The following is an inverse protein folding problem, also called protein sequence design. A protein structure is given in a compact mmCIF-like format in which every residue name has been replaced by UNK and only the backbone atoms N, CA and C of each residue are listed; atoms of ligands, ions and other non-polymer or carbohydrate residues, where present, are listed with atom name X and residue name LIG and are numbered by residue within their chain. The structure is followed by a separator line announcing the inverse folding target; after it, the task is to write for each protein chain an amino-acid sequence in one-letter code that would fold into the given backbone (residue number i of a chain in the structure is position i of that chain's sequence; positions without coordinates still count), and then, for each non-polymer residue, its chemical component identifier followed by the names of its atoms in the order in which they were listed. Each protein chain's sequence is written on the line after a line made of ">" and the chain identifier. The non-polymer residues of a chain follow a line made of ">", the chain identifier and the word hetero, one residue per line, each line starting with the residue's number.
data_IF_757270831278
#
_entry.id   IF_757270831278
#
_cell.length_a   1.000
_cell.length_b   1.000
_cell.length_c   1.000
_cell.angle_alpha   90.00
_cell.angle_beta   90.00
_cell.angle_gamma   90.00
#
_symmetry.space_group_name_H-M   'P 1'
#
loop_
_entity.id
_entity.type
_entity.pdbx_description
1 polymer ?
#
# COMPACT_ATOMS: atom_id res chain seq x y z
N UNK A 1 -1.76 20.73 -35.47
CA UNK A 1 -2.00 20.38 -34.01
C UNK A 1 -0.74 20.14 -33.70
N UNK A 2 -0.21 21.37 -32.71
CA UNK A 2 1.09 21.28 -31.85
C UNK A 2 0.84 20.40 -30.81
N UNK A 3 1.96 19.27 -31.14
CA UNK A 3 2.06 18.15 -29.68
C UNK A 3 2.73 18.73 -28.69
N UNK A 4 2.37 19.09 -27.65
CA UNK A 4 2.88 20.05 -26.31
C UNK A 4 4.26 18.72 -25.74
N UNK A 5 5.30 19.07 -25.30
CA UNK A 5 5.92 18.30 -24.73
C UNK A 5 5.16 17.14 -23.72
N UNK A 6 5.50 16.28 -23.67
CA UNK A 6 5.12 15.04 -22.67
C UNK A 6 6.28 15.49 -21.84
N UNK A 7 5.56 16.02 -20.52
CA UNK A 7 6.61 16.35 -19.06
C UNK A 7 6.43 15.05 -18.72
N UNK A 8 7.96 14.78 -18.34
CA UNK A 8 8.06 13.56 -17.52
C UNK A 8 7.88 13.64 -16.30
N UNK A 9 6.82 12.82 -15.81
CA UNK A 9 6.74 13.32 -13.86
C UNK A 9 7.72 11.63 -13.82
N UNK A 10 8.29 11.93 -13.01
CA UNK A 10 9.18 10.49 -12.08
C UNK A 10 8.27 10.25 -10.77
N UNK A 11 7.42 10.63 -10.36
CA UNK A 11 6.53 10.54 -9.21
C UNK A 11 5.28 8.91 -9.82
N UNK A 12 5.26 8.92 -10.73
CA UNK A 12 4.95 7.90 -11.24
C UNK A 12 5.27 6.88 -11.18
N UNK A 13 6.74 6.52 -11.78
CA UNK A 13 7.21 5.02 -11.53
C UNK A 13 8.27 5.31 -9.91
N UNK A 14 8.41 6.31 -9.38
CA UNK A 14 8.24 6.40 -8.10
C UNK A 14 7.48 5.83 -6.91
N UNK A 15 6.04 5.88 -7.59
CA UNK A 15 5.01 6.05 -6.41
C UNK A 15 4.76 4.21 -6.72
N UNK A 16 4.55 3.87 -8.12
CA UNK A 16 4.68 2.04 -8.37
C UNK A 16 5.71 1.47 -7.72
N UNK A 17 6.52 1.54 -7.43
CA UNK A 17 7.95 1.27 -6.39
C UNK A 17 7.52 1.36 -5.32
N UNK A 18 7.12 2.87 -4.13
CA UNK A 18 6.86 2.43 -3.48
C UNK A 18 5.45 1.84 -2.64
N UNK A 19 4.58 1.60 -3.49
CA UNK A 19 3.58 0.36 -3.81
C UNK A 19 3.92 -0.84 -3.60
N UNK A 20 4.88 -0.73 -4.53
CA UNK A 20 5.21 -2.66 -4.30
C UNK A 20 6.39 -2.55 -3.44
N UNK A 21 6.97 -1.95 -2.78
CA UNK A 21 7.39 -1.70 -1.31
C UNK A 21 6.79 -1.81 -0.21
N UNK A 22 5.78 -1.63 -0.41
CA UNK A 22 4.53 -1.64 0.87
C UNK A 22 4.13 -2.87 1.05
N UNK A 23 4.01 -3.34 0.00
CA UNK A 23 2.91 -4.72 -0.37
C UNK A 23 4.10 -5.55 0.19
N UNK A 24 5.15 -5.57 -0.13
CA UNK A 24 6.39 -6.43 -0.18
C UNK A 24 6.70 -6.64 1.86
N UNK A 25 6.62 -5.33 2.19
CA UNK A 25 6.95 -5.45 3.54
C UNK A 25 5.71 -5.81 4.54
N UNK A 26 4.63 -5.48 4.02
CA UNK A 26 3.31 -6.04 4.08
C UNK A 26 3.34 -7.51 4.47
N UNK A 27 3.31 -7.94 3.20
CA UNK A 27 3.30 -9.49 3.04
C UNK A 27 4.46 -10.13 3.96
N UNK A 28 5.52 -9.78 4.22
CA UNK A 28 6.64 -10.33 4.86
C UNK A 28 6.36 -10.29 6.59
N UNK A 29 5.79 -8.81 6.84
CA UNK A 29 5.48 -9.25 8.49
C UNK A 29 4.50 -9.98 8.39
N UNK A 30 3.14 -10.07 7.64
CA UNK A 30 1.63 -10.92 7.75
C UNK A 30 2.58 -12.73 8.13
N UNK A 31 3.48 -12.77 7.08
CA UNK A 31 3.90 -13.92 7.20
C UNK A 31 4.73 -14.48 8.04
N UNK A 32 5.20 -13.79 8.62
CA UNK A 32 6.33 -13.65 9.75
C UNK A 32 5.51 -13.83 10.96
N UNK A 33 4.45 -13.37 11.19
CA UNK A 33 3.34 -13.67 12.52
C UNK A 33 2.72 -14.68 12.23
N UNK A 34 2.28 -15.51 10.75
CA UNK A 34 1.33 -16.20 10.53
C UNK A 34 1.81 -17.49 11.54
N UNK A 35 2.44 -17.71 11.83
CA UNK A 35 2.52 -19.23 12.62
C UNK A 35 1.98 -18.89 14.19
N UNK A 36 2.25 -17.65 14.37
CA UNK A 36 1.53 -17.32 15.82
C UNK A 36 -0.05 -17.56 15.28
N UNK A 37 -0.52 -16.94 14.80
CA UNK A 37 -1.69 -16.58 14.35
C UNK A 37 -2.55 -18.04 14.28
N UNK A 38 -1.87 -19.01 13.64
CA UNK A 38 -2.29 -20.22 13.22
C UNK A 38 -2.15 -21.06 14.90
N UNK A 39 -1.98 -20.58 15.82
CA UNK A 39 -2.44 -20.87 16.97
C UNK A 39 -3.92 -20.58 17.15
N UNK A 40 -4.15 -19.57 17.03
CA UNK A 40 -5.77 -19.35 17.41
C UNK A 40 -6.68 -20.03 16.89
N UNK A 41 -7.97 -19.84 17.98
CA UNK A 41 -9.03 -20.36 17.09
C UNK A 41 -9.39 -19.98 15.85
N UNK A 42 -10.30 -20.44 14.98
CA UNK A 42 -10.48 -20.37 13.90
C UNK A 42 -11.13 -18.55 13.27
N UNK A 43 -12.35 -18.36 14.51
CA UNK A 43 -12.88 -17.09 14.32
C UNK A 43 -12.02 -16.16 14.41
N UNK A 44 -10.79 -15.96 15.71
CA UNK A 44 -9.94 -15.43 16.15
C UNK A 44 -9.24 -14.70 14.70
N UNK A 45 -8.50 -16.20 14.32
CA UNK A 45 -8.29 -15.92 13.02
C UNK A 45 -8.44 -15.35 12.22
N UNK A 46 -9.95 -15.41 11.72
CA UNK A 46 -10.18 -15.22 10.56
C UNK A 46 -10.63 -13.37 10.66
N UNK A 47 -10.77 -12.64 12.21
CA UNK A 47 -10.65 -11.85 12.57
C UNK A 47 -9.56 -10.93 12.34
N UNK A 48 -8.30 -11.83 12.48
CA UNK A 48 -7.15 -11.08 12.58
C UNK A 48 -6.78 -10.62 11.30
N UNK A 49 -6.75 -11.87 10.19
CA UNK A 49 -6.94 -11.40 8.67
C UNK A 49 -7.65 -10.73 8.16
N UNK A 50 -8.97 -10.78 8.71
CA UNK A 50 -9.94 -9.15 7.99
C UNK A 50 -9.47 -7.88 8.71
N UNK A 51 -8.76 -7.32 9.55
CA UNK A 51 -8.21 -6.26 9.66
C UNK A 51 -6.68 -6.12 9.43
N UNK A 52 -6.06 -6.65 9.29
CA UNK A 52 -5.14 -7.06 8.26
C UNK A 52 -5.26 -6.97 6.90
N UNK A 53 -6.18 -7.12 6.22
CA UNK A 53 -6.28 -7.05 5.12
C UNK A 53 -7.16 -5.49 4.83
N UNK A 54 -7.14 -5.08 5.78
CA UNK A 54 -8.17 -3.87 5.92
C UNK A 54 -6.87 -2.45 5.51
N UNK A 55 -6.21 -2.90 7.10
CA UNK A 55 -5.31 -1.93 7.74
C UNK A 55 -4.32 -1.63 6.53
N UNK A 56 -3.76 -2.45 5.96
CA UNK A 56 -2.70 -2.23 4.60
C UNK A 56 -3.22 -1.01 3.42
N UNK A 57 -4.54 -0.65 3.60
CA UNK A 57 -4.98 0.23 2.46
C UNK A 57 -4.93 1.27 2.75
N UNK A 58 -4.84 1.59 4.25
CA UNK A 58 -4.71 2.99 4.91
C UNK A 58 -3.28 4.13 3.98
N UNK A 59 -2.40 3.48 4.11
CA UNK A 59 -1.20 3.99 3.41
C UNK A 59 -1.20 4.04 1.97
N UNK A 60 -2.11 2.94 1.26
CA UNK A 60 -2.23 3.50 -0.28
C UNK A 60 -2.90 4.70 -0.60
N UNK A 61 -3.73 4.78 0.28
CA UNK A 61 -4.46 6.93 -0.16
C UNK A 61 -3.74 7.87 0.11
N UNK A 62 -2.69 8.43 1.31
CA UNK A 62 -1.84 9.69 0.86
C UNK A 62 -0.78 9.35 -0.39
N UNK A 63 -0.44 7.97 -0.34
CA UNK A 63 0.82 7.34 -1.60
C UNK A 63 -0.35 7.74 -2.69
N UNK A 64 -0.98 7.24 -3.04
CA UNK A 64 -1.83 7.97 -4.53
C UNK A 64 -2.02 9.36 -4.66
N UNK A 65 -2.59 9.98 -3.63
CA UNK A 65 -2.57 11.34 -3.36
C UNK A 65 -1.28 11.95 -4.13
N UNK A 66 -0.26 11.85 -3.01
CA UNK A 66 1.12 12.00 -3.64
C UNK A 66 1.85 11.64 -4.93
N UNK A 67 1.38 10.89 -5.60
CA UNK A 67 1.17 10.42 -7.05
C UNK A 67 0.77 11.37 -7.86
N UNK A 68 -0.24 11.57 -7.87
CA UNK A 68 -1.55 12.49 -8.42
C UNK A 68 -1.24 14.05 -8.59
N UNK A 69 -1.31 14.41 -7.43
CA UNK A 69 -0.92 16.01 -6.63
C UNK A 69 0.61 16.50 -6.56
N UNK A 70 1.10 15.65 -5.82
CA UNK A 70 2.90 15.89 -5.43
C UNK A 70 2.87 16.37 -3.68
N UNK A 71 1.20 16.30 -3.30
CA UNK A 71 1.37 16.60 -1.68
C UNK A 71 0.88 15.49 -1.07
N UNK A 72 1.12 15.31 -0.19
CA UNK A 72 1.18 14.18 1.06
C UNK A 72 -0.25 14.36 1.63
N UNK A 73 -0.72 15.60 1.98
CA UNK A 73 -1.91 16.18 2.76
C UNK A 73 -3.12 17.05 2.31
N UNK A 74 -4.28 16.60 2.30
CA UNK A 74 -5.34 17.80 1.88
C UNK A 74 -5.46 19.21 2.37
N UNK A 75 -4.94 20.14 1.80
CA UNK A 75 -5.36 21.20 3.04
C UNK A 75 -6.36 21.39 2.54
#
# INVERSE_FOLDING_TARGET
>A
MAREPVKASWRKPAGMFAILALIFVWVILVASFSGQIGTLPVLAQCAVYLVLGIVWIAPLKPLLRWMETGHWRAA
#
